data_IF_545278306204
#
_entry.id   IF_545278306204
#
_cell.length_a   1.000
_cell.length_b   1.000
_cell.length_c   1.000
_cell.angle_alpha   90.00
_cell.angle_beta   90.00
_cell.angle_gamma   90.00
#
_symmetry.space_group_name_H-M   'P 1'
#
loop_
_entity.id
_entity.type
_entity.pdbx_description
1 polymer ?
#
# COMPACT_ATOMS: atom_id res chain seq x y z
N UNK A 1 -39.41 -63.80 16.49
CA UNK A 1 -38.33 -62.71 16.62
C UNK A 1 -37.18 -62.96 16.09
N UNK A 2 -37.06 -62.75 14.29
CA UNK A 2 -36.00 -62.53 13.63
C UNK A 2 -36.91 -61.59 12.15
N UNK A 3 -37.45 -60.10 12.83
CA UNK A 3 -37.40 -59.49 11.12
C UNK A 3 -36.90 -58.06 11.71
N UNK A 4 -35.94 -57.12 12.20
CA UNK A 4 -35.78 -56.46 12.62
C UNK A 4 -33.98 -55.82 12.29
N UNK A 5 -33.32 -56.68 11.93
CA UNK A 5 -32.03 -56.46 11.97
C UNK A 5 -31.69 -55.95 10.08
N UNK A 6 -32.25 -56.84 9.15
CA UNK A 6 -31.92 -56.58 8.15
C UNK A 6 -32.12 -55.66 7.03
N UNK A 7 -33.56 -54.35 7.84
CA UNK A 7 -33.96 -52.86 7.06
C UNK A 7 -33.23 -51.59 7.88
N UNK A 8 -32.29 -52.04 9.44
CA UNK A 8 -31.57 -50.78 9.68
C UNK A 8 -30.24 -51.37 8.63
N UNK A 9 -30.01 -51.93 8.20
CA UNK A 9 -28.55 -51.91 7.45
C UNK A 9 -28.75 -51.38 6.15
N UNK A 10 -29.90 -51.80 5.63
CA UNK A 10 -30.54 -51.27 4.07
C UNK A 10 -30.30 -49.63 4.23
N UNK A 11 -31.03 -49.51 4.85
CA UNK A 11 -31.58 -47.73 5.16
C UNK A 11 -29.58 -47.28 5.16
N UNK A 12 -28.91 -47.56 6.02
CA UNK A 12 -27.69 -46.72 6.46
C UNK A 12 -26.95 -47.22 4.54
N UNK A 13 -26.92 -48.13 4.16
CA UNK A 13 -26.50 -48.22 3.24
C UNK A 13 -27.03 -47.13 1.71
N UNK A 14 -28.00 -47.02 2.09
CA UNK A 14 -29.05 -45.58 1.42
C UNK A 14 -28.14 -44.41 1.53
N UNK A 15 -28.06 -44.04 2.77
CA UNK A 15 -27.32 -42.70 3.25
C UNK A 15 -25.88 -42.31 2.98
N UNK A 16 -25.22 -43.67 3.02
CA UNK A 16 -23.83 -43.52 2.46
C UNK A 16 -23.74 -43.63 1.09
N UNK A 17 -24.62 -43.97 0.26
CA UNK A 17 -24.49 -43.90 -1.13
C UNK A 17 -24.71 -42.16 -1.48
N UNK A 18 -25.23 -41.68 -1.15
CA UNK A 18 -25.75 -40.46 -1.21
C UNK A 18 -24.78 -39.33 -1.37
N UNK A 19 -24.53 -39.44 -0.15
CA UNK A 19 -23.30 -38.82 0.44
C UNK A 19 -22.10 -37.81 -0.23
N UNK A 20 -21.70 -39.06 -1.14
CA UNK A 20 -20.53 -38.71 -2.37
C UNK A 20 -21.11 -38.08 -3.42
N UNK A 21 -22.28 -37.65 -3.88
CA UNK A 21 -22.42 -37.16 -4.88
C UNK A 21 -23.15 -35.96 -4.79
N UNK A 22 -23.77 -35.69 -3.48
CA UNK A 22 -23.40 -34.18 -3.37
C UNK A 22 -22.56 -33.86 -3.43
N UNK A 23 -21.26 -33.90 -2.67
CA UNK A 23 -20.27 -33.39 -2.18
C UNK A 23 -19.28 -33.17 -3.29
N UNK A 24 -19.44 -34.51 -4.46
CA UNK A 24 -18.99 -34.05 -5.81
C UNK A 24 -19.64 -32.94 -6.90
N UNK A 25 -20.76 -33.01 -6.61
CA UNK A 25 -21.48 -32.05 -7.35
C UNK A 25 -21.01 -30.05 -6.94
N UNK A 26 -20.59 -29.83 -5.30
CA UNK A 26 -19.94 -28.78 -4.69
C UNK A 26 -18.77 -28.44 -5.30
N UNK A 27 -18.27 -29.73 -6.03
CA UNK A 27 -16.80 -29.65 -6.07
C UNK A 27 -16.87 -28.91 -7.81
N UNK A 28 -17.49 -28.71 -8.52
CA UNK A 28 -17.48 -28.16 -9.85
C UNK A 28 -17.13 -26.96 -10.02
N UNK A 29 -16.07 -26.09 -9.86
CA UNK A 29 -15.54 -24.92 -9.74
C UNK A 29 -16.21 -23.95 -11.24
N UNK A 30 -17.01 -23.22 -10.86
CA UNK A 30 -17.46 -22.57 -11.79
C UNK A 30 -16.02 -21.72 -12.98
N UNK A 31 -16.98 -21.68 -14.17
CA UNK A 31 -15.87 -21.46 -15.29
C UNK A 31 -15.31 -20.30 -14.64
N UNK A 32 -15.77 -19.30 -14.24
CA UNK A 32 -15.42 -18.04 -14.02
C UNK A 32 -14.25 -18.19 -12.46
N UNK A 33 -14.52 -19.17 -11.55
CA UNK A 33 -13.67 -19.55 -10.30
C UNK A 33 -12.51 -20.48 -10.98
N UNK A 34 -12.32 -21.03 -12.24
CA UNK A 34 -11.63 -21.54 -12.57
C UNK A 34 -10.54 -20.62 -13.90
N UNK A 35 -10.81 -19.23 -14.04
CA UNK A 35 -10.33 -17.68 -14.51
C UNK A 35 -10.31 -17.18 -13.85
N UNK A 36 -10.71 -17.08 -12.32
CA UNK A 36 -9.89 -16.14 -11.46
C UNK A 36 -8.88 -16.99 -10.84
N UNK A 37 -8.64 -18.28 -10.98
CA UNK A 37 -7.58 -18.80 -10.37
C UNK A 37 -6.47 -19.26 -11.53
N UNK A 38 -6.66 -18.87 -12.56
CA UNK A 38 -5.75 -19.22 -14.24
C UNK A 38 -4.93 -17.48 -13.57
N UNK A 39 -6.04 -16.26 -13.75
CA UNK A 39 -5.80 -15.37 -13.85
C UNK A 39 -4.77 -15.02 -12.72
N UNK A 40 -4.74 -15.83 -11.29
CA UNK A 40 -4.02 -15.52 -10.04
C UNK A 40 -2.51 -16.35 -10.52
N UNK A 41 -2.69 -17.39 -10.38
CA UNK A 41 -1.30 -18.44 -11.19
C UNK A 41 -0.50 -17.21 -12.34
N UNK A 42 -1.11 -16.73 -13.23
CA UNK A 42 0.03 -15.79 -14.24
C UNK A 42 0.33 -14.39 -13.72
N UNK A 43 -0.16 -14.19 -12.64
CA UNK A 43 0.16 -13.07 -11.48
C UNK A 43 0.43 -13.62 -10.86
N UNK A 44 0.90 -14.43 -10.14
CA UNK A 44 1.55 -14.70 -9.16
C UNK A 44 3.35 -15.41 -10.17
N UNK A 45 3.20 -15.55 -11.74
CA UNK A 45 4.02 -15.86 -12.02
C UNK A 45 5.31 -14.54 -12.77
N UNK A 46 3.98 -12.86 -13.27
CA UNK A 46 4.50 -12.21 -13.26
C UNK A 46 5.22 -11.25 -12.04
N UNK A 47 4.93 -11.80 -11.14
CA UNK A 47 4.99 -10.58 -10.10
C UNK A 47 6.27 -11.47 -9.59
N UNK A 48 6.84 -12.97 -9.25
CA UNK A 48 8.05 -13.59 -9.31
C UNK A 48 8.85 -13.25 -10.00
N UNK A 49 8.94 -13.04 -11.57
CA UNK A 49 10.04 -12.73 -12.26
C UNK A 49 10.14 -10.98 -12.04
N UNK A 50 9.48 -10.09 -11.59
CA UNK A 50 9.65 -8.97 -10.93
C UNK A 50 10.34 -8.93 -9.79
N UNK A 51 10.14 -9.58 -9.04
CA UNK A 51 10.55 -9.98 -7.72
C UNK A 51 11.32 -10.07 -7.27
N UNK A 52 12.72 -10.95 -8.94
CA UNK A 52 14.05 -11.09 -8.58
C UNK A 52 15.00 -10.15 -8.35
N UNK A 53 14.27 -9.08 -9.69
CA UNK A 53 14.98 -7.65 -10.27
C UNK A 53 15.36 -6.76 -9.05
N UNK A 54 16.19 -6.03 -9.00
CA UNK A 54 16.39 -5.00 -8.54
C UNK A 54 16.41 -4.05 -9.18
N UNK A 55 15.83 -3.12 -8.99
CA UNK A 55 15.17 -1.46 -9.72
C UNK A 55 16.40 -0.61 -9.39
N UNK A 56 17.54 -0.64 -8.69
CA UNK A 56 18.23 0.27 -8.05
C UNK A 56 19.63 -0.78 -7.58
N UNK A 57 20.42 -0.04 -7.73
CA UNK A 57 22.09 -0.40 -6.95
C UNK A 57 21.81 0.12 -6.19
N UNK A 58 22.50 -0.59 -4.64
CA UNK A 58 23.04 0.04 -3.49
C UNK A 58 23.96 1.23 -3.80
N UNK A 59 23.13 2.70 -2.79
CA UNK A 59 23.81 3.99 -2.97
C UNK A 59 23.72 4.60 -2.15
N UNK A 60 22.69 4.53 -0.88
CA UNK A 60 22.73 5.46 0.30
C UNK A 60 23.93 4.93 1.35
N UNK A 61 24.06 5.72 1.64
CA UNK A 61 25.03 5.72 2.81
C UNK A 61 24.24 5.17 4.01
N UNK A 62 24.90 4.14 4.72
CA UNK A 62 23.97 3.98 6.19
C UNK A 62 24.90 3.60 7.39
N UNK A 63 26.26 4.25 7.18
CA UNK A 63 27.15 3.97 8.40
C UNK A 63 26.35 4.99 9.57
N UNK A 64 25.59 5.72 9.14
CA UNK A 64 25.04 7.04 10.10
C UNK A 64 23.57 5.64 10.93
N UNK A 65 23.59 4.69 10.74
CA UNK A 65 22.33 3.79 11.42
C UNK A 65 22.99 3.22 12.79
N UNK A 66 22.33 2.79 13.47
CA UNK A 66 23.00 2.35 14.38
C UNK A 66 22.96 0.04 14.11
N UNK A 67 24.26 0.03 14.46
CA UNK A 67 24.17 -1.44 14.61
C UNK A 67 23.26 -2.13 15.08
N UNK A 68 22.72 -3.76 14.48
CA UNK A 68 21.65 -4.23 15.95
C UNK A 68 22.41 -5.43 16.58
N UNK A 69 22.57 -4.63 18.32
CA UNK A 69 22.65 -5.20 18.91
C UNK A 69 21.65 -5.91 19.49
N UNK A 70 21.45 -7.42 19.65
CA UNK A 70 20.83 -7.79 20.53
C UNK A 70 20.52 -7.32 22.24
N UNK A 71 19.39 -6.84 22.80
CA UNK A 71 18.83 -6.83 24.14
C UNK A 71 18.57 -7.54 24.78
N UNK A 72 17.40 -8.81 23.93
CA UNK A 72 17.19 -10.06 24.39
C UNK A 72 17.46 -11.09 23.87
N UNK A 73 17.86 -12.36 23.83
CA UNK A 73 18.12 -13.09 22.66
C UNK A 73 16.56 -13.74 23.13
N UNK A 74 15.66 -13.99 21.81
CA UNK A 74 14.07 -14.21 21.76
C UNK A 74 14.41 -15.57 21.07
N UNK A 75 13.39 -16.38 21.40
CA UNK A 75 12.78 -17.57 21.01
C UNK A 75 11.10 -17.85 19.73
N UNK A 76 10.77 -18.64 19.30
CA UNK A 76 9.72 -18.56 18.82
C UNK A 76 9.45 -18.00 17.41
N UNK A 77 8.00 -18.11 17.11
CA UNK A 77 7.76 -17.82 16.16
C UNK A 77 7.42 -15.75 15.95
N UNK A 78 7.69 -15.37 15.05
CA UNK A 78 7.15 -13.74 15.03
C UNK A 78 5.68 -14.36 13.73
N UNK A 79 5.18 -13.92 13.88
CA UNK A 79 4.05 -14.01 13.40
C UNK A 79 3.54 -12.21 12.09
N UNK A 80 4.07 -12.36 10.84
CA UNK A 80 3.79 -11.30 10.01
C UNK A 80 2.79 -11.62 8.52
N UNK A 81 1.66 -10.79 8.91
CA UNK A 81 0.53 -10.80 7.77
C UNK A 81 0.35 -9.64 7.32
N UNK A 82 0.07 -9.50 5.90
CA UNK A 82 -0.08 -8.35 5.29
C UNK A 82 0.22 -7.72 3.73
N UNK A 83 0.87 -6.78 3.29
CA UNK A 83 1.50 -6.54 2.00
C UNK A 83 1.99 -7.56 1.68
N UNK A 84 1.68 -7.94 0.12
CA UNK A 84 2.30 -9.32 -0.65
C UNK A 84 3.98 -8.80 -0.75
N UNK A 85 4.47 -7.53 -0.54
CA UNK A 85 5.56 -6.97 -1.42
C UNK A 85 6.66 -7.66 -1.00
N UNK A 86 6.90 -7.98 0.29
CA UNK A 86 8.41 -8.46 0.64
C UNK A 86 8.18 -10.10 0.90
N UNK A 87 7.05 -10.89 -0.20
CA UNK A 87 7.26 -11.79 -0.28
C UNK A 87 7.19 -12.10 -2.04
N UNK A 88 6.68 -10.96 -2.33
CA UNK A 88 6.62 -10.83 -4.01
C UNK A 88 7.78 -10.73 -4.58
N UNK A 89 8.58 -10.26 -3.71
CA UNK A 89 10.44 -10.03 -3.55
C UNK A 89 11.37 -10.67 -2.42
N UNK A 90 12.43 -10.61 -2.83
CA UNK A 90 13.68 -10.91 -1.42
C UNK A 90 13.71 -10.89 -0.32
N UNK A 91 13.01 -9.42 -0.24
CA UNK A 91 13.03 -8.67 1.02
C UNK A 91 12.72 -9.52 2.59
N UNK A 92 11.58 -10.28 2.53
CA UNK A 92 11.38 -11.01 3.52
C UNK A 92 12.65 -12.15 3.68
N UNK A 93 12.80 -12.64 3.16
CA UNK A 93 13.82 -14.11 3.51
C UNK A 93 15.21 -13.34 3.18
N UNK A 94 15.20 -12.31 3.27
CA UNK A 94 16.96 -11.50 3.45
C UNK A 94 16.66 -10.56 4.73
N UNK A 95 15.27 -10.38 5.34
CA UNK A 95 15.54 -10.05 6.80
C UNK A 95 15.74 -11.68 7.51
N UNK A 96 14.76 -12.49 7.25
CA UNK A 96 14.16 -13.75 7.81
C UNK A 96 16.12 -14.10 8.52
N UNK A 97 16.88 -14.44 6.62
CA UNK A 97 18.34 -14.93 7.07
C UNK A 97 19.17 -14.24 7.40
N UNK A 98 19.25 -12.69 7.95
CA UNK A 98 19.91 -11.72 8.60
C UNK A 98 19.60 -11.67 9.72
N UNK A 99 18.46 -11.68 10.36
CA UNK A 99 17.99 -11.72 11.53
C UNK A 99 18.33 -13.13 12.53
N UNK A 100 18.33 -14.17 11.59
CA UNK A 100 18.21 -15.68 12.37
C UNK A 100 20.23 -15.61 12.72
N UNK A 101 20.43 -14.60 12.21
CA UNK A 101 22.60 -14.62 12.43
C UNK A 101 22.73 -14.22 14.29
N UNK A 102 21.86 -13.37 14.41
CA UNK A 102 21.76 -12.38 15.53
C UNK A 102 20.53 -12.98 16.75
N UNK A 103 19.87 -13.61 16.12
CA UNK A 103 18.58 -14.64 17.12
C UNK A 103 18.17 -15.57 16.40
N UNK A 104 19.21 -17.17 16.92
CA UNK A 104 19.25 -18.00 16.14
C UNK A 104 17.81 -18.95 16.53
N UNK A 105 17.14 -18.39 17.59
CA UNK A 105 16.17 -18.99 18.10
C UNK A 105 14.75 -18.82 17.89
N UNK A 106 14.63 -17.29 17.28
CA UNK A 106 13.58 -17.08 16.60
C UNK A 106 12.94 -17.17 14.88
N UNK A 107 12.14 -17.46 14.79
CA UNK A 107 11.92 -17.90 13.30
C UNK A 107 10.84 -16.87 13.00
N UNK A 108 10.37 -16.45 11.57
CA UNK A 108 9.57 -15.44 10.99
C UNK A 108 9.19 -16.57 10.27
N UNK A 109 7.49 -16.43 10.32
CA UNK A 109 6.45 -16.77 9.31
C UNK A 109 5.50 -15.63 8.65
N UNK A 110 5.68 -15.80 7.25
CA UNK A 110 4.65 -14.65 6.60
C UNK A 110 3.70 -15.02 5.77
N UNK A 111 2.49 -14.44 6.27
CA UNK A 111 1.50 -14.95 5.23
C UNK A 111 0.87 -13.48 4.87
N UNK A 112 1.31 -12.97 3.47
CA UNK A 112 1.18 -11.86 2.73
C UNK A 112 0.25 -11.89 1.60
N UNK A 113 -0.96 -12.01 1.88
CA UNK A 113 -1.83 -11.97 0.62
C UNK A 113 -2.21 -10.53 0.27
N UNK A 114 -2.16 -9.57 1.11
CA UNK A 114 -2.32 -8.34 0.75
C UNK A 114 -2.84 -7.34 1.61
N UNK A 115 -2.43 -6.30 1.47
CA UNK A 115 -2.94 -5.25 2.70
C UNK A 115 -4.21 -5.29 3.16
N UNK A 116 -5.13 -5.62 2.28
CA UNK A 116 -6.42 -5.07 2.47
C UNK A 116 -6.68 -6.53 3.67
N UNK A 117 -7.78 -5.87 4.49
CA UNK A 117 -8.14 -6.93 5.78
C UNK A 117 -7.01 -7.51 6.49
N UNK A 118 -5.56 -6.94 6.53
CA UNK A 118 -4.38 -7.48 7.42
C UNK A 118 -4.35 -7.08 8.93
N UNK A 119 -5.34 -5.95 9.12
CA UNK A 119 -5.92 -5.42 10.60
C UNK A 119 -6.62 -6.35 11.25
N UNK A 120 -7.72 -6.92 10.40
CA UNK A 120 -8.11 -8.09 10.98
C UNK A 120 -7.06 -9.34 11.59
N UNK A 121 -6.06 -9.64 11.07
CA UNK A 121 -4.95 -9.91 11.70
C UNK A 121 -4.80 -10.28 13.48
N UNK A 122 -4.26 -8.31 13.49
CA UNK A 122 -4.39 -8.09 14.89
C UNK A 122 -5.12 -8.34 15.48
N UNK A 123 -6.39 -7.77 15.33
CA UNK A 123 -7.98 -7.85 16.25
C UNK A 123 -8.12 -9.05 16.49
N UNK A 124 -7.70 -10.26 15.85
CA UNK A 124 -7.91 -11.81 16.35
C UNK A 124 -6.81 -12.47 16.99
N UNK A 125 -5.08 -11.62 17.35
CA UNK A 125 -4.19 -12.02 17.46
C UNK A 125 -3.72 -13.28 16.57
N UNK A 126 -4.26 -13.06 15.57
CA UNK A 126 -3.61 -14.30 14.56
C UNK A 126 -2.23 -13.56 13.78
N UNK A 127 -1.92 -12.75 14.19
CA UNK A 127 -0.48 -11.69 13.39
C UNK A 127 0.28 -11.24 14.62
N UNK A 128 1.27 -11.40 15.17
CA UNK A 128 2.24 -10.40 16.10
C UNK A 128 2.62 -8.67 15.42
N UNK A 129 2.55 -8.99 13.95
CA UNK A 129 3.00 -8.06 13.40
C UNK A 129 2.16 -7.91 11.79
N UNK A 130 2.09 -6.48 11.67
CA UNK A 130 1.32 -6.55 10.28
C UNK A 130 2.77 -5.62 9.06
N UNK A 131 2.72 -5.63 8.39
CA UNK A 131 3.60 -5.12 7.47
C UNK A 131 2.32 -4.64 5.99
N UNK A 132 2.13 -3.71 6.33
CA UNK A 132 1.09 -2.58 5.35
C UNK A 132 1.65 -1.00 5.41
N UNK A 133 0.96 -0.11 4.39
CA UNK A 133 0.82 0.76 4.16
C UNK A 133 -0.21 1.11 5.66
N UNK A 134 -0.20 2.76 5.62
CA UNK A 134 -1.83 3.21 6.20
C UNK A 134 -2.60 2.49 6.09
N UNK A 135 -3.48 2.25 7.33
CA UNK A 135 -4.45 1.72 7.41
C UNK A 135 -5.63 2.73 6.92
N UNK A 136 -6.73 2.25 6.32
CA UNK A 136 -8.55 2.92 5.79
C UNK A 136 -8.71 3.27 7.66
N UNK A 137 -9.90 4.07 7.73
CA UNK A 137 -10.33 4.78 8.57
C UNK A 137 -10.73 3.23 9.35
N UNK A 138 -11.85 2.70 8.41
CA UNK A 138 -12.53 1.69 9.19
C UNK A 138 -11.62 0.08 9.71
N UNK A 139 -10.64 0.00 9.00
CA UNK A 139 -9.73 -0.67 9.33
C UNK A 139 -9.14 -0.49 10.70
N UNK A 140 -8.58 0.88 10.96
CA UNK A 140 -8.30 1.25 12.33
C UNK A 140 -9.33 1.50 13.47
N UNK A 141 -10.53 2.48 13.04
CA UNK A 141 -11.99 1.77 13.74
C UNK A 141 -12.67 0.56 14.25
N UNK A 142 -12.08 -0.56 13.40
CA UNK A 142 -12.61 -1.97 14.10
C UNK A 142 -11.31 -2.37 15.14
N UNK A 143 -9.87 -1.69 14.67
CA UNK A 143 -9.07 -2.44 15.73
C UNK A 143 -8.94 -1.58 16.82
N UNK A 144 -9.55 -0.30 16.98
CA UNK A 144 -9.47 0.43 18.24
C UNK A 144 -10.40 0.09 19.00
N UNK A 145 -11.56 -0.59 18.45
CA UNK A 145 -13.12 -0.89 18.76
C UNK A 145 -12.89 -1.85 19.46
N UNK A 146 -11.91 -2.95 19.21
CA UNK A 146 -11.40 -4.32 19.91
C UNK A 146 -10.70 -4.43 20.67
N UNK A 147 -9.46 -3.85 20.40
CA UNK A 147 -8.23 -3.25 21.09
C UNK A 147 -8.24 -2.32 22.87
N UNK A 148 -8.89 -1.30 22.19
CA UNK A 148 -8.94 -0.37 22.93
C UNK A 148 -7.51 1.00 23.01
N UNK A 149 -6.85 0.31 21.92
CA UNK A 149 -5.81 1.23 21.88
C UNK A 149 -5.61 1.26 20.33
N UNK A 150 -4.59 2.46 19.96
CA UNK A 150 -4.03 2.53 18.68
C UNK A 150 -2.72 1.54 18.54
N UNK A 151 -2.63 0.98 17.28
CA UNK A 151 -1.71 0.37 16.70
C UNK A 151 -0.32 1.24 17.13
N UNK A 152 1.06 0.43 17.38
CA UNK A 152 2.39 1.18 17.51
C UNK A 152 3.05 0.61 15.79
N UNK A 153 2.84 1.85 15.60
CA UNK A 153 3.35 2.24 13.86
C UNK A 153 4.73 2.48 13.79
N UNK A 154 5.59 1.61 13.04
CA UNK A 154 6.96 1.66 12.77
C UNK A 154 7.10 1.75 11.24
N UNK A 155 7.49 2.87 10.89
CA UNK A 155 7.65 3.17 9.42
C UNK A 155 9.39 2.25 9.06
N UNK A 156 9.58 1.17 8.32
CA UNK A 156 10.09 0.05 7.95
C UNK A 156 11.06 0.55 6.40
N UNK A 157 10.39 1.35 5.86
CA UNK A 157 11.23 1.75 4.34
C UNK A 157 10.63 2.77 3.78
N UNK A 158 10.95 3.79 3.04
CA UNK A 158 10.49 4.77 2.56
C UNK A 158 9.78 4.71 1.26
N UNK A 159 8.75 4.23 1.07
CA UNK A 159 7.99 3.54 -0.30
C UNK A 159 9.09 3.30 -1.17
N UNK A 160 8.60 3.60 -2.12
CA UNK A 160 9.65 3.05 -3.58
C UNK A 160 9.48 3.78 -4.60
N UNK A 161 10.62 3.69 -5.79
CA UNK A 161 10.58 4.28 -6.99
C UNK A 161 10.96 3.59 -8.23
N UNK A 162 9.74 3.83 -8.50
CA UNK A 162 9.41 3.57 -10.46
C UNK A 162 9.23 2.03 -9.98
N UNK A 163 9.31 1.10 -9.08
CA UNK A 163 9.16 -0.36 -9.12
C UNK A 163 7.62 -0.37 -9.42
N UNK A 164 7.04 -0.98 -10.55
CA UNK A 164 5.69 -1.43 -11.05
C UNK A 164 5.50 -2.85 -10.48
N UNK A 165 4.27 -2.58 -9.36
CA UNK A 165 3.37 -3.47 -8.79
C UNK A 165 3.85 -3.18 -6.91
N UNK A 166 4.90 -2.61 -7.28
CA UNK A 166 5.39 -2.33 -5.22
C UNK A 166 4.64 -1.38 -4.70
N UNK A 167 4.98 -1.08 -3.24
CA UNK A 167 3.86 0.64 -2.87
C UNK A 167 4.85 1.68 -3.07
N UNK A 168 4.60 2.43 -4.69
CA UNK A 168 5.52 3.76 -4.94
C UNK A 168 4.95 4.94 -4.46
N UNK A 169 5.72 5.89 -4.30
CA UNK A 169 4.95 7.18 -4.09
C UNK A 169 4.46 7.62 -5.05
N UNK A 170 3.55 8.80 -5.08
CA UNK A 170 2.49 9.14 -6.11
C UNK A 170 3.05 10.04 -6.85
N UNK A 171 2.66 10.09 -7.86
CA UNK A 171 3.02 10.80 -8.95
C UNK A 171 2.18 11.42 -9.53
N UNK A 172 2.22 13.09 -10.11
CA UNK A 172 1.12 13.77 -10.41
C UNK A 172 1.51 13.79 -11.76
N UNK A 173 0.50 13.72 -13.10
CA UNK A 173 0.95 13.99 -14.42
C UNK A 173 -0.05 14.48 -14.94
N UNK A 174 0.93 14.99 -16.08
CA UNK A 174 0.10 15.68 -16.87
C UNK A 174 0.26 15.29 -18.42
N UNK A 175 -0.47 16.04 -19.67
CA UNK A 175 -0.19 16.48 -20.63
C UNK A 175 1.57 16.74 -21.45
N UNK A 176 1.70 16.41 -22.09
CA UNK A 176 3.07 16.66 -22.37
C UNK A 176 3.42 17.83 -22.51
N UNK A 177 2.03 18.28 -23.40
CA UNK A 177 1.96 20.03 -24.03
C UNK A 177 1.28 20.87 -22.72
N UNK A 178 1.23 20.64 -22.02
CA UNK A 178 0.73 21.24 -20.22
C UNK A 178 1.90 22.37 -20.21
N UNK A 179 2.08 23.50 -20.08
CA UNK A 179 3.15 24.36 -19.28
C UNK A 179 3.24 24.17 -18.00
N UNK A 180 2.43 24.09 -17.36
CA UNK A 180 2.50 24.07 -15.60
C UNK A 180 3.52 23.24 -15.18
N UNK A 181 4.57 23.83 -14.09
CA UNK A 181 5.95 23.22 -13.78
C UNK A 181 5.46 22.37 -12.52
N UNK A 182 4.65 22.70 -12.12
CA UNK A 182 4.54 21.90 -10.74
C UNK A 182 3.38 22.65 -9.61
N UNK A 183 2.50 21.88 -8.58
CA UNK A 183 1.64 22.32 -8.10
C UNK A 183 2.26 22.18 -5.99
N UNK A 184 1.36 23.03 -5.49
CA UNK A 184 1.25 22.60 -4.18
C UNK A 184 0.44 21.36 -3.36
N UNK A 185 0.59 20.89 -2.63
CA UNK A 185 -0.60 20.03 -2.02
C UNK A 185 -1.81 20.73 -1.84
N UNK A 186 -1.76 22.15 -1.36
CA UNK A 186 -3.46 22.84 -1.45
C UNK A 186 -3.60 22.75 -2.54
N UNK A 187 -2.98 22.82 -3.88
CA UNK A 187 -3.95 22.95 -5.25
C UNK A 187 -4.56 21.64 -5.71
N UNK A 188 -3.41 20.35 -5.40
CA UNK A 188 -3.67 19.34 -5.52
C UNK A 188 -4.89 18.88 -4.87
N UNK A 189 -5.23 19.39 -3.40
CA UNK A 189 -6.87 19.01 -2.74
C UNK A 189 -7.26 20.36 -3.28
N UNK A 190 -7.38 21.57 -4.11
CA UNK A 190 -8.66 22.16 -5.03
C UNK A 190 -8.85 21.63 -6.05
N UNK A 191 -7.49 20.66 -6.80
CA UNK A 191 -7.88 20.28 -8.26
C UNK A 191 -8.89 18.82 -7.90
N UNK A 192 -8.32 18.13 -7.07
CA UNK A 192 -9.04 16.63 -6.92
C UNK A 192 -10.08 16.32 -6.37
N UNK A 193 -9.71 17.45 -5.11
CA UNK A 193 -11.21 17.56 -3.93
C UNK A 193 -12.31 18.12 -4.26
N UNK A 194 -13.25 18.12 -3.71
CA UNK A 194 -14.77 19.09 -3.58
C UNK A 194 -14.38 19.64 -2.12
N UNK A 195 -15.70 20.61 -1.97
CA UNK A 195 -15.94 21.07 -0.80
C UNK A 195 -16.03 20.31 0.37
N UNK A 196 -15.49 20.74 1.32
CA UNK A 196 -15.87 19.51 2.87
C UNK A 196 -16.38 20.44 3.81
N UNK A 197 -16.56 19.60 5.32
CA UNK A 197 -17.11 20.76 6.11
C UNK A 197 -15.64 20.11 7.66
N UNK A 198 -14.70 19.11 7.22
CA UNK A 198 -13.66 18.54 7.81
C UNK A 198 -13.21 17.31 7.22
N UNK A 199 -12.01 16.67 7.96
CA UNK A 199 -11.46 15.34 7.50
C UNK A 199 -11.03 14.74 8.91
N UNK A 200 -10.67 13.44 8.41
CA UNK A 200 -10.18 12.56 9.31
C UNK A 200 -8.80 12.59 9.57
N UNK A 201 -8.81 12.32 10.82
CA UNK A 201 -6.64 11.94 11.22
C UNK A 201 -6.98 10.76 11.85
N UNK A 202 -6.34 9.92 11.27
CA UNK A 202 -7.15 8.44 11.81
C UNK A 202 -8.79 8.47 12.07
N UNK A 203 -8.81 7.90 13.14
CA UNK A 203 -10.45 7.85 13.42
C UNK A 203 -10.83 9.78 14.26
N UNK A 204 -10.21 10.72 14.38
CA UNK A 204 -10.48 11.74 14.83
C UNK A 204 -10.69 12.86 13.65
N UNK A 205 -12.16 12.76 14.04
CA UNK A 205 -12.41 14.01 13.01
C UNK A 205 -11.88 15.52 13.27
N UNK A 206 -11.73 16.59 12.62
CA UNK A 206 -11.09 17.41 12.36
C UNK A 206 -11.74 18.37 11.68
N UNK A 207 -12.45 19.15 12.37
CA UNK A 207 -13.65 20.55 11.67
C UNK A 207 -12.47 21.71 10.86
N UNK A 208 -11.14 21.78 11.59
CA UNK A 208 -10.45 23.05 10.90
C UNK A 208 -9.61 21.93 9.83
N UNK A 209 -10.10 21.04 9.04
CA UNK A 209 -9.62 20.66 7.88
C UNK A 209 -10.85 20.77 7.05
N UNK A 210 -11.72 21.98 7.38
CA UNK A 210 -12.94 22.38 6.43
C UNK A 210 -12.18 22.88 4.92
N UNK A 211 -12.87 23.53 4.20
CA UNK A 211 -12.30 23.79 3.04
C UNK A 211 -14.04 24.42 1.90
N UNK A 212 -13.92 24.75 1.85
CA UNK A 212 -15.20 25.92 0.82
C UNK A 212 -14.98 25.53 -0.25
N UNK A 213 -16.14 26.08 -1.50
CA UNK A 213 -16.40 25.48 -2.74
C UNK A 213 -15.29 26.45 -3.35
N UNK A 214 -15.17 27.68 -2.75
CA UNK A 214 -14.05 28.97 -3.55
C UNK A 214 -12.54 28.50 -3.59
N UNK A 215 -11.99 27.16 -2.97
CA UNK A 215 -11.29 26.52 -3.34
C UNK A 215 -10.86 25.79 -3.91
N UNK A 216 -12.29 25.06 -4.74
CA UNK A 216 -12.03 24.42 -6.19
C UNK A 216 -11.25 24.65 -7.03
N UNK A 217 -10.53 24.32 -8.13
CA UNK A 217 -9.62 24.41 -9.21
C UNK A 217 -10.45 23.76 -10.40
N UNK A 218 -11.02 24.24 -11.43
CA UNK A 218 -11.34 23.53 -12.03
C UNK A 218 -10.95 23.88 -13.46
N UNK A 219 -10.01 25.09 -14.04
CA UNK A 219 -9.67 25.61 -14.55
C UNK A 219 -8.38 25.93 -14.52
N UNK A 220 -7.73 25.54 -16.02
CA UNK A 220 -6.20 25.82 -15.94
C UNK A 220 -5.64 27.35 -15.56
N UNK A 221 -6.82 28.55 -15.99
CA UNK A 221 -6.52 29.73 -15.40
C UNK A 221 -6.00 30.26 -14.33
N UNK A 222 -6.92 29.51 -13.32
CA UNK A 222 -7.25 29.75 -11.42
C UNK A 222 -5.53 29.37 -10.99
N UNK A 223 -4.55 28.68 -12.02
CA UNK A 223 -3.72 28.09 -11.91
C UNK A 223 -2.46 29.22 -12.63
N UNK A 224 -2.86 30.16 -12.70
CA UNK A 224 -1.92 31.05 -13.20
C UNK A 224 -1.40 30.74 -14.80
N UNK A 225 -2.07 30.10 -15.72
CA UNK A 225 -2.33 29.92 -17.09
C UNK A 225 -2.52 30.90 -17.73
N UNK A 226 -2.32 30.98 -18.76
CA UNK A 226 -2.47 32.38 -19.54
C UNK A 226 -2.89 31.84 -21.25
N UNK A 227 -3.51 32.91 -21.91
CA UNK A 227 -3.37 32.88 -23.59
C UNK A 227 -4.79 31.45 -23.51
N UNK A 228 -3.93 30.60 -24.62
CA UNK A 228 -4.88 29.36 -24.69
C UNK A 228 -5.75 28.55 -23.55
N UNK A 229 -4.52 28.89 -22.33
CA UNK A 229 -5.26 27.93 -20.68
C UNK A 229 -6.14 28.48 -20.03
N UNK A 230 -6.24 29.96 -20.56
CA UNK A 230 -7.08 30.50 -19.45
C UNK A 230 -8.37 30.11 -18.79
N UNK A 231 -8.86 29.77 -19.75
CA UNK A 231 -10.34 29.18 -19.96
C UNK A 231 -10.38 27.82 -20.17
N UNK A 232 -9.29 26.84 -20.37
CA UNK A 232 -9.77 25.35 -20.31
C UNK A 232 -10.11 24.92 -19.19
N UNK A 233 -11.17 24.04 -18.82
CA UNK A 233 -11.07 22.83 -17.92
C UNK A 233 -10.07 22.21 -17.93
N UNK A 234 -9.87 21.51 -16.38
CA UNK A 234 -8.98 20.85 -15.93
C UNK A 234 -10.08 19.29 -16.15
N UNK A 235 -9.31 18.46 -16.58
CA UNK A 235 -9.89 16.91 -16.61
C UNK A 235 -9.34 16.01 -16.05
N UNK A 236 -9.92 15.76 -14.75
CA UNK A 236 -9.16 15.05 -13.66
C UNK A 236 -9.62 13.24 -14.18
N UNK A 237 -8.29 12.67 -13.66
CA UNK A 237 -8.33 11.18 -14.05
C UNK A 237 -7.64 10.80 -12.53
N UNK A 238 -8.18 9.72 -12.22
CA UNK A 238 -8.22 9.03 -11.31
C UNK A 238 -7.98 7.12 -10.50
N UNK A 239 -7.78 6.69 -9.62
CA UNK A 239 -7.80 5.34 -9.53
C UNK A 239 -9.42 5.26 -8.99
N UNK A 240 -10.01 4.09 -9.13
CA UNK A 240 -10.96 3.76 -8.82
C UNK A 240 -11.16 3.15 -7.41
N UNK A 241 -11.99 3.84 -6.30
CA UNK A 241 -11.87 3.46 -4.90
C UNK A 241 -11.79 2.14 -4.61
N UNK A 242 -11.93 1.24 -5.71
CA UNK A 242 -11.47 -0.32 -5.35
C UNK A 242 -10.52 -0.36 -4.84
N UNK A 243 -9.02 0.44 -5.19
CA UNK A 243 -7.46 0.28 -4.97
C UNK A 243 -7.58 1.04 -3.50
N UNK A 244 -6.81 0.26 -2.96
CA UNK A 244 -5.62 1.33 -1.79
C UNK A 244 -5.03 2.53 -2.41
N UNK A 245 -4.65 2.36 -3.15
CA UNK A 245 -4.12 3.56 -4.34
C UNK A 245 -4.76 5.20 -3.92
N UNK A 246 -6.49 4.63 -4.40
CA UNK A 246 -7.29 6.10 -4.31
C UNK A 246 -7.85 6.33 -3.20
N UNK A 247 -7.48 5.48 -1.85
CA UNK A 247 -7.50 5.85 -0.65
C UNK A 247 -6.38 6.51 0.04
N UNK A 248 -5.24 5.90 -0.24
CA UNK A 248 -4.02 6.67 0.37
C UNK A 248 -4.08 7.69 -0.35
N UNK A 249 -4.44 8.05 -1.27
CA UNK A 249 -4.45 9.77 -1.98
C UNK A 249 -5.45 10.48 -1.43
N UNK A 250 -6.34 9.99 -0.99
CA UNK A 250 -7.50 10.85 -0.39
C UNK A 250 -6.91 11.27 1.00
N UNK A 251 -6.64 10.41 2.15
CA UNK A 251 -5.99 10.52 2.79
C UNK A 251 -4.91 11.80 2.85
N UNK A 252 -4.10 11.22 1.94
CA UNK A 252 -2.64 12.47 1.59
C UNK A 252 -3.16 13.72 1.28
N UNK A 253 -3.61 13.83 -0.12
CA UNK A 253 -4.53 14.86 -0.19
C UNK A 253 -5.57 15.25 0.51
N UNK A 254 -6.64 14.99 0.33
CA UNK A 254 -7.68 15.04 0.44
C UNK A 254 -7.97 15.16 1.94
N UNK A 255 -7.47 14.91 3.12
CA UNK A 255 -7.45 14.54 3.87
C UNK A 255 -8.39 13.98 4.73
N UNK A 256 -8.55 12.70 4.00
CA UNK A 256 -9.50 11.36 4.42
C UNK A 256 -10.87 11.59 4.15
N UNK A 257 -11.48 12.90 3.84
CA UNK A 257 -12.40 13.55 3.61
C UNK A 257 -13.64 12.87 2.86
N UNK A 258 -12.69 11.75 2.07
CA UNK A 258 -13.81 10.96 0.84
C UNK A 258 -14.82 12.13 -0.24
N UNK A 259 -14.04 13.34 -0.49
CA UNK A 259 -14.49 14.68 -1.00
C UNK A 259 -13.94 14.98 -2.25
N UNK A 260 -14.22 13.98 -3.29
CA UNK A 260 -13.59 14.14 -4.51
C UNK A 260 -13.96 15.36 -5.52
N UNK A 261 -13.65 15.74 -6.33
CA UNK A 261 -13.80 16.55 -7.74
C UNK A 261 -14.94 15.64 -8.61
N UNK A 262 -16.45 16.12 -8.67
CA UNK A 262 -16.93 15.35 -9.30
C UNK A 262 -17.47 15.00 -10.71
N UNK A 263 -16.15 15.53 -11.38
CA UNK A 263 -15.37 15.16 -13.02
C UNK A 263 -14.82 14.10 -13.03
N UNK A 264 -13.89 14.11 -11.31
CA UNK A 264 -12.78 12.92 -11.81
C UNK A 264 -13.15 11.42 -12.36
N UNK A 265 -12.29 11.33 -13.54
CA UNK A 265 -12.53 9.85 -14.46
C UNK A 265 -11.51 8.76 -13.59
N UNK A 266 -12.24 7.91 -12.96
CA UNK A 266 -11.74 6.89 -12.61
C UNK A 266 -11.32 5.74 -13.36
N UNK A 267 -10.31 5.00 -13.18
CA UNK A 267 -9.95 3.53 -13.81
C UNK A 267 -9.53 2.38 -13.00
N UNK A 268 -9.93 1.12 -13.82
CA UNK A 268 -9.64 0.27 -12.59
C UNK A 268 -8.95 -1.27 -13.40
N UNK A 269 -8.44 -2.17 -13.50
CA UNK A 269 -8.46 -3.16 -13.81
C UNK A 269 -9.45 -4.10 -14.05
N UNK A 270 -9.51 -4.20 -15.64
CA UNK A 270 -10.31 -5.41 -16.17
C UNK A 270 -9.88 -6.44 -17.17
N UNK A 271 -10.48 -7.22 -17.32
CA UNK A 271 -10.00 -8.49 -18.45
C UNK A 271 -10.88 -8.06 -20.06
N UNK A 272 -10.18 -8.00 -20.71
CA UNK A 272 -11.56 -7.92 -22.18
C UNK A 272 -11.68 -8.93 -22.32
N UNK A 273 -13.12 -9.56 -23.66
CA UNK A 273 -12.98 -10.46 -23.51
C UNK A 273 -12.11 -11.40 -24.48
N UNK A 274 -11.35 -11.12 -25.30
CA UNK A 274 -9.66 -11.52 -25.95
C UNK A 274 -8.96 -12.12 -24.99
N UNK A 275 -9.01 -11.76 -23.35
CA UNK A 275 -8.03 -12.05 -22.61
C UNK A 275 -6.80 -10.86 -22.18
N UNK A 276 -7.22 -10.01 -22.75
CA UNK A 276 -5.86 -8.91 -22.76
C UNK A 276 -6.42 -8.03 -21.47
N UNK A 277 -5.58 -7.97 -20.57
CA UNK A 277 -5.46 -7.01 -19.09
C UNK A 277 -5.17 -5.75 -19.42
N UNK A 278 -6.10 -5.02 -18.49
CA UNK A 278 -5.81 -3.77 -19.04
C UNK A 278 -5.76 -3.04 -17.42
N UNK A 279 -4.62 -2.69 -17.28
CA UNK A 279 -3.75 -2.67 -15.94
C UNK A 279 -4.58 -0.49 -15.73
N UNK A 280 -5.01 -0.16 -14.49
CA UNK A 280 -5.66 1.13 -14.09
C UNK A 280 -4.54 1.89 -14.33
N UNK A 281 -3.19 1.92 -13.91
CA UNK A 281 -2.17 3.06 -14.04
C UNK A 281 -1.97 3.21 -15.64
N UNK A 282 -1.84 2.72 -16.51
CA UNK A 282 -1.61 2.29 -17.99
C UNK A 282 -2.72 3.21 -18.50
N UNK A 283 -4.25 2.56 -18.11
CA UNK A 283 -4.91 3.62 -18.39
C UNK A 283 -5.56 5.17 -18.50
N UNK A 284 -4.92 5.34 -17.29
CA UNK A 284 -4.95 6.87 -16.63
C UNK A 284 -4.01 7.38 -17.68
N UNK A 285 -2.55 6.91 -17.49
CA UNK A 285 -1.01 7.25 -18.52
C UNK A 285 -1.42 7.76 -19.87
N UNK A 286 -1.97 6.80 -20.30
CA UNK A 286 -3.02 6.57 -21.63
C UNK A 286 -3.99 7.71 -22.10
N UNK A 287 -4.93 8.06 -21.78
CA UNK A 287 -5.98 9.21 -21.11
C UNK A 287 -5.85 10.06 -21.05
N UNK A 288 -4.20 10.62 -20.42
CA UNK A 288 -3.65 11.70 -20.04
C UNK A 288 -3.19 12.84 -21.19
N UNK A 289 -2.30 11.17 -21.67
CA UNK A 289 -1.20 11.40 -23.30
C UNK A 289 -2.18 11.92 -24.39
N UNK A 290 -3.64 11.66 -24.17
CA UNK A 290 -4.78 11.95 -25.81
C UNK A 290 -5.24 13.13 -25.63
N UNK A 291 -5.25 13.81 -24.06
CA UNK A 291 -6.24 14.89 -23.55
C UNK A 291 -5.08 16.09 -23.33
N UNK A 292 -5.08 17.15 -23.66
CA UNK A 292 -4.25 18.34 -23.51
C UNK A 292 -4.87 18.85 -22.22
N UNK A 293 -5.44 18.94 -21.52
CA UNK A 293 -6.29 19.41 -20.74
C UNK A 293 -6.61 18.81 -19.55
N UNK A 294 -5.43 17.39 -19.34
CA UNK A 294 -6.09 16.50 -18.37
C UNK A 294 -4.47 16.70 -17.21
N UNK A 295 -5.12 16.71 -16.15
CA UNK A 295 -4.40 15.79 -14.51
C UNK A 295 -4.65 14.74 -14.38
N UNK A 296 -3.74 14.00 -13.53
CA UNK A 296 -3.97 12.73 -13.23
C UNK A 296 -2.74 12.08 -11.77
N UNK A 297 -3.05 11.59 -11.58
CA UNK A 297 -2.53 11.17 -9.89
C UNK A 297 -2.24 9.43 -10.34
N UNK A 298 -0.82 9.01 -10.46
CA UNK A 298 -0.61 7.76 -10.65
C UNK A 298 0.60 7.27 -9.44
N UNK A 299 1.02 5.94 -9.39
CA UNK A 299 1.94 5.85 -8.50
C UNK A 299 3.33 4.46 -9.30
N UNK A 300 2.77 4.79 -10.58
CA UNK A 300 4.35 4.23 -11.64
C UNK A 300 4.60 5.38 -12.72
N UNK A 301 5.81 5.28 -13.20
CA UNK A 301 6.58 6.06 -14.19
C UNK A 301 6.01 6.36 -15.55
N UNK A 302 4.72 5.91 -15.46
CA UNK A 302 3.62 6.32 -16.86
C UNK A 302 4.29 7.20 -17.77
N UNK A 303 6.18 7.27 -17.84
CA UNK A 303 6.31 7.36 -19.29
C UNK A 303 5.87 6.92 -20.82
N UNK A 304 5.12 8.22 -21.50
CA UNK A 304 4.68 8.12 -22.26
C UNK A 304 5.22 9.14 -22.91
N UNK A 305 5.67 9.09 -24.55
CA UNK A 305 6.13 10.29 -25.32
C UNK A 305 5.06 11.71 -24.50
N UNK A 306 3.44 11.84 -24.43
CA UNK A 306 2.78 12.57 -24.37
C UNK A 306 2.83 13.13 -23.06
N UNK A 307 3.46 12.36 -21.92
CA UNK A 307 2.68 12.12 -20.70
C UNK A 307 4.30 12.93 -20.01
N UNK A 308 4.14 14.24 -18.97
CA UNK A 308 5.26 14.28 -17.83
C UNK A 308 4.59 14.47 -16.37
N UNK A 309 5.84 13.88 -15.95
CA UNK A 309 5.48 14.32 -14.76
C UNK A 309 5.99 15.48 -13.96
N UNK A 310 5.22 16.37 -13.10
CA UNK A 310 5.33 17.57 -12.10
C UNK A 310 5.70 17.96 -11.03
N UNK A 311 6.75 18.86 -10.49
CA UNK A 311 7.04 18.95 -8.96
C UNK A 311 6.04 19.11 -7.98
N UNK A 312 5.84 19.05 -6.79
CA UNK A 312 5.07 18.91 -5.70
C UNK A 312 5.81 20.04 -4.58
N UNK A 313 5.11 20.69 -4.09
CA UNK A 313 5.33 21.37 -2.84
C UNK A 313 4.53 21.26 -1.71
N UNK A 314 4.65 21.88 -0.59
CA UNK A 314 4.30 21.63 0.47
C UNK A 314 3.60 23.12 0.60
N UNK A 315 3.58 24.19 -0.22
CA UNK A 315 3.16 25.12 -0.45
C UNK A 315 4.18 26.47 1.01
N UNK A 316 5.41 25.93 1.78
CA UNK A 316 5.87 26.57 2.27
C UNK A 316 7.27 26.38 1.82
N UNK A 317 7.84 25.81 0.93
CA UNK A 317 9.58 25.77 0.13
C UNK A 317 8.89 25.38 -1.26
N UNK A 318 10.22 25.38 -1.49
CA UNK A 318 10.37 25.07 -3.05
C UNK A 318 9.05 24.23 -3.66
N UNK A 319 9.16 23.67 -5.17
CA UNK A 319 8.77 22.75 -5.74
C UNK A 319 9.68 21.35 -5.53
N UNK A 320 8.97 20.10 -5.13
CA UNK A 320 10.61 19.08 -5.15
C UNK A 320 9.73 17.90 -6.28
N UNK A 321 10.75 17.65 -7.15
CA UNK A 321 10.41 16.81 -8.01
C UNK A 321 10.48 15.46 -7.46
N UNK A 322 9.87 14.49 -8.23
CA UNK A 322 9.99 12.76 -8.04
C UNK A 322 11.09 12.47 -8.45
N UNK A 323 11.89 12.33 -7.70
CA UNK A 323 13.39 11.66 -7.99
C UNK A 323 13.47 10.44 -6.38
N UNK A 324 14.17 9.70 -6.63
CA UNK A 324 14.89 8.37 -6.28
C UNK A 324 15.21 9.07 -4.99
N UNK A 325 15.91 10.31 -4.69
CA UNK A 325 16.46 11.08 -3.18
C UNK A 325 15.67 11.47 -2.57
N UNK A 326 15.29 12.53 -3.42
CA UNK A 326 13.87 13.09 -2.87
C UNK A 326 12.91 12.07 -1.71
N UNK A 327 13.03 11.02 -2.61
CA UNK A 327 11.74 9.77 -1.98
C UNK A 327 12.79 9.50 -0.65
N UNK A 328 13.62 8.98 -1.08
CA UNK A 328 14.55 8.11 0.34
C UNK A 328 14.66 9.22 1.79
N UNK A 329 15.05 10.58 1.40
CA UNK A 329 15.63 11.67 1.64
C UNK A 329 13.82 12.17 2.69
N UNK A 330 12.87 12.14 2.47
CA UNK A 330 11.67 12.46 2.59
C UNK A 330 11.24 13.75 2.46
N UNK A 331 11.34 14.23 1.53
CA UNK A 331 11.43 15.89 0.66
C UNK A 331 10.34 15.86 -0.21
N UNK A 332 9.99 14.45 -0.51
CA UNK A 332 8.95 14.85 -1.59
C UNK A 332 7.55 14.50 -0.61
N UNK A 333 6.57 15.71 -1.07
CA UNK A 333 5.12 15.62 -0.40
C UNK A 333 4.48 14.30 -0.84
N UNK A 334 4.56 13.88 -1.51
CA UNK A 334 3.37 12.52 -2.16
C UNK A 334 4.47 11.26 -2.14
N UNK A 335 5.23 11.40 -1.00
CA UNK A 335 5.70 9.97 -0.30
C UNK A 335 5.32 8.99 0.55
N UNK A 336 5.14 7.74 0.33
CA UNK A 336 4.35 6.60 0.83
C UNK A 336 5.11 6.05 1.25
N UNK A 337 5.12 5.73 2.96
CA UNK A 337 6.01 4.81 3.49
C UNK A 337 5.07 3.91 3.66
N UNK A 338 6.00 2.18 3.91
CA UNK A 338 5.65 1.46 4.70
C UNK A 338 5.84 1.06 6.09
N UNK A 339 4.89 0.30 6.45
CA UNK A 339 4.97 0.34 7.91
C UNK A 339 4.86 -0.97 8.27
N UNK A 340 5.38 -1.43 9.67
CA UNK A 340 5.00 -2.22 10.31
C UNK A 340 3.93 -1.86 11.51
N UNK A 341 2.83 -3.03 11.87
CA UNK A 341 1.96 -1.99 13.39
C UNK A 341 2.21 -3.52 13.81
N UNK A 342 1.89 -3.24 15.56
CA UNK A 342 1.67 -4.18 16.53
C UNK A 342 1.11 -3.85 17.33
N UNK A 343 0.46 -4.70 18.19
CA UNK A 343 -0.43 -4.22 19.38
C UNK A 343 0.32 -4.24 20.59
N UNK A 344 0.35 -3.19 21.57
CA UNK A 344 0.99 -3.22 22.96
C UNK A 344 -0.31 -2.78 23.45
N UNK A 345 -1.02 -3.70 24.44
CA UNK A 345 -2.25 -2.71 24.89
C UNK A 345 -1.89 -1.95 26.30
N UNK A 346 -2.60 -1.30 27.19
CA UNK A 346 -2.61 -0.38 28.03
C UNK A 346 -1.93 -1.09 29.06
N UNK A 347 -0.75 -0.85 29.98
CA UNK A 347 0.07 -0.86 30.62
C UNK A 347 1.33 -2.54 30.57
N UNK A 348 0.86 -3.08 29.33
CA UNK A 348 1.58 -4.39 28.96
C UNK A 348 2.93 -3.44 28.51
N UNK A 349 3.90 -4.34 28.10
CA UNK A 349 4.98 -4.50 27.27
C UNK A 349 5.00 -4.67 26.13
N UNK A 350 5.89 -4.50 25.18
CA UNK A 350 6.21 -5.00 23.83
C UNK A 350 6.67 -6.35 23.55
N UNK A 351 5.92 -7.44 22.99
CA UNK A 351 6.92 -8.57 22.71
C UNK A 351 7.69 -8.52 22.50
N UNK A 352 9.26 -9.11 23.57
CA UNK A 352 10.01 -9.14 23.43
C UNK A 352 10.65 -9.21 21.99
N UNK A 353 10.08 -10.87 21.46
CA UNK A 353 10.45 -11.13 19.81
C UNK A 353 10.14 -10.45 18.81
N UNK A 354 9.17 -9.41 18.86
CA UNK A 354 8.50 -8.16 18.13
C UNK A 354 9.29 -7.41 18.40
N UNK A 355 10.06 -6.72 19.36
CA UNK A 355 10.71 -5.21 19.93
C UNK A 355 12.11 -5.80 18.82
N UNK A 356 12.91 -6.76 19.50
CA UNK A 356 13.92 -7.61 19.01
C UNK A 356 13.94 -7.38 17.11
N UNK A 357 12.59 -7.58 16.81
CA UNK A 357 12.78 -7.63 15.32
C UNK A 357 13.11 -6.15 14.28
N UNK A 358 11.81 -5.69 14.86
CA UNK A 358 11.75 -4.28 15.33
C UNK A 358 12.70 -3.13 15.32
N UNK A 359 13.66 -3.42 16.35
CA UNK A 359 14.72 -3.19 15.78
C UNK A 359 15.95 -3.48 14.97
N UNK A 360 16.11 -4.63 14.74
CA UNK A 360 16.87 -5.28 13.61
C UNK A 360 16.43 -4.73 12.57
N UNK A 361 15.46 -4.27 11.93
CA UNK A 361 14.76 -3.71 10.84
C UNK A 361 15.14 -2.34 10.89
N UNK A 362 15.26 -1.23 12.09
CA UNK A 362 15.84 -0.42 12.11
C UNK A 362 17.10 0.19 12.07
N UNK A 363 17.96 -1.10 12.32
CA UNK A 363 19.52 -1.14 12.41
C UNK A 363 19.98 -0.83 10.70
N UNK A 364 21.69 -0.75 10.36
CA UNK A 364 22.34 -0.80 9.87
C UNK A 364 21.74 -2.23 8.89
N UNK A 365 22.36 -3.38 9.77
CA UNK A 365 21.87 -4.40 8.98
C UNK A 365 20.56 -4.68 8.29
N UNK A 366 19.42 -4.30 8.65
CA UNK A 366 17.90 -4.46 8.47
C UNK A 366 17.89 -3.53 7.49
N UNK A 367 18.32 -2.66 7.45
CA UNK A 367 18.28 -1.58 6.34
C UNK A 367 19.60 -1.60 4.93
N UNK A 368 20.30 -2.41 4.97
CA UNK A 368 21.16 -2.92 4.38
C UNK A 368 20.61 -3.76 3.28
N UNK A 369 19.60 -5.04 4.21
CA UNK A 369 18.71 -6.06 3.10
C UNK A 369 17.58 -5.35 2.35
N UNK A 370 17.35 -4.09 2.77
CA UNK A 370 16.29 -3.37 1.92
C UNK A 370 17.21 -2.81 0.50
N UNK A 371 17.95 -2.23 1.12
CA UNK A 371 19.24 -1.92 -0.06
C UNK A 371 19.41 -3.18 -1.43
N UNK A 372 19.80 -4.41 -0.30
CA UNK A 372 20.45 -5.49 -1.57
C UNK A 372 18.93 -5.94 -2.29
N UNK A 373 17.77 -5.74 -1.89
CA UNK A 373 16.40 -6.26 -2.78
C UNK A 373 16.54 -5.23 -3.28
N UNK A 374 16.83 -4.15 -3.50
CA UNK A 374 16.77 -2.77 -4.70
C UNK A 374 15.32 -2.54 -5.43
N UNK A 375 14.03 -2.96 -3.98
CA UNK A 375 12.66 -2.27 -4.31
C UNK A 375 12.58 -1.01 -3.84
N UNK A 376 12.01 -1.06 -2.44
CA UNK A 376 12.50 -0.28 -1.63
C UNK A 376 13.33 0.62 -1.16
N UNK A 377 12.82 1.92 -0.51
CA UNK A 377 14.59 2.31 -0.29
C UNK A 377 14.67 2.98 1.07
N UNK A 378 15.85 2.91 1.67
CA UNK A 378 15.91 2.64 3.18
C UNK A 378 15.87 3.79 3.71
N UNK A 379 15.38 3.72 5.31
CA UNK A 379 15.46 4.72 5.89
C UNK A 379 16.96 5.84 5.93
N UNK A 380 16.44 7.03 6.58
CA UNK A 380 17.44 7.69 6.63
C UNK A 380 17.64 7.76 8.31
N UNK A 381 19.03 8.32 8.78
CA UNK A 381 19.07 8.09 10.11
C UNK A 381 18.44 8.79 11.08
N UNK A 382 17.68 9.51 10.77
CA UNK A 382 16.40 10.39 11.42
C UNK A 382 15.41 9.94 11.64
N UNK A 383 15.08 9.23 10.38
CA UNK A 383 13.92 8.31 10.39
C UNK A 383 13.96 7.18 11.36
N UNK A 384 15.20 6.85 11.16
CA UNK A 384 15.43 5.46 12.09
C UNK A 384 15.47 5.60 13.55
N UNK A 385 16.23 7.23 14.02
CA UNK A 385 16.33 7.17 15.39
C UNK A 385 14.87 8.11 15.60
N UNK A 386 13.64 8.62 14.98
CA UNK A 386 12.34 8.97 15.75
C UNK A 386 12.01 7.63 15.59
N UNK A 387 11.75 6.56 14.49
CA UNK A 387 10.98 5.04 14.78
C UNK A 387 11.62 4.42 15.90
N UNK A 388 12.90 4.47 16.81
CA UNK A 388 13.17 3.74 17.80
C UNK A 388 12.75 4.40 19.08
N UNK A 389 12.40 5.52 19.06
CA UNK A 389 11.80 6.30 19.79
C UNK A 389 10.71 5.52 20.71
N UNK A 390 9.82 5.08 19.29
CA UNK A 390 8.41 4.44 19.67
C UNK A 390 8.63 2.88 20.22
N UNK A 391 10.02 2.32 20.31
CA UNK A 391 10.47 1.12 20.92
C UNK A 391 10.64 1.34 22.29
N UNK A 392 10.97 2.29 22.63
CA UNK A 392 11.18 2.02 24.11
C UNK A 392 10.02 2.38 25.22
#
# INVERSE_FOLDING_TARGET
>A
MKSSVTSRLVAAALLAAVLPLHLVAQLEESADTKNALKAQVEHFRIVRERGEKAYYQPRFDLSALPHYVPQTLVTGWIKIHGNNYIADGLLGEYWQKAFAKFQPGARISYFLPTSAGSFGALDYNQADIIFSHKPGFYDLLAYERIKNVDPVEIAAVTGSYDVGGWENSFTIIVNGDNPIKGLTMEQLDGIFGAEREGGWVGTNWRPDLARGPEKNIRTWGQLGLTGEWADKPIHVYGFSLRYNTATAFCDLVLKGSDKWNETIKAYGNYMAPDGKRYVEADQITEAIGKDKYAIGFNRYRGERPNVRRIAIGDGKGPLVEHTIDNIQNGSYPLLTQVYFYTTVLRGQKMDPKVKEFLRFILSQEGQAEVQRDGKYLPLTAEMVREQLKKLE
#
